data_IF_460706314657
#
_entry.id   IF_460706314657
#
_cell.length_a   1.000
_cell.length_b   1.000
_cell.length_c   1.000
_cell.angle_alpha   90.00
_cell.angle_beta   90.00
_cell.angle_gamma   90.00
#
_symmetry.space_group_name_H-M   'P 1'
#
loop_
_entity.id
_entity.type
_entity.pdbx_description
1 polymer ?
#
# COMPACT_ATOMS: atom_id res chain seq x y z
N UNK A 1 6.16 -16.20 -15.04
CA UNK A 1 6.49 -17.66 -14.63
C UNK A 1 7.40 -18.51 -16.00
N UNK A 2 6.56 -18.32 -17.12
CA UNK A 2 7.52 -19.27 -17.73
C UNK A 2 9.14 -18.79 -17.63
N UNK A 3 9.97 -17.78 -17.37
CA UNK A 3 11.00 -17.08 -17.75
C UNK A 3 11.72 -18.05 -16.68
N UNK A 4 11.38 -18.20 -15.43
CA UNK A 4 12.55 -18.74 -14.39
C UNK A 4 12.74 -20.40 -14.63
N UNK A 5 11.61 -20.84 -15.23
CA UNK A 5 11.71 -22.07 -15.41
C UNK A 5 12.47 -22.76 -16.67
N UNK A 6 12.34 -21.82 -17.86
CA UNK A 6 12.58 -21.97 -19.19
C UNK A 6 14.41 -21.76 -18.87
N UNK A 7 14.64 -20.77 -17.84
CA UNK A 7 16.24 -20.42 -17.48
C UNK A 7 17.03 -21.70 -16.66
N UNK A 8 15.85 -22.37 -15.85
CA UNK A 8 16.29 -23.67 -14.72
C UNK A 8 16.83 -24.54 -16.25
N UNK A 9 15.66 -24.81 -16.88
CA UNK A 9 15.95 -25.95 -17.94
C UNK A 9 17.08 -26.28 -18.80
N UNK A 10 17.17 -24.72 -19.48
CA UNK A 10 18.08 -24.18 -20.49
C UNK A 10 19.59 -24.50 -19.90
N UNK A 11 19.88 -24.14 -19.05
CA UNK A 11 20.86 -24.12 -18.24
C UNK A 11 21.37 -25.12 -17.10
N UNK A 12 20.36 -26.03 -16.92
CA UNK A 12 20.32 -26.93 -15.77
C UNK A 12 20.65 -26.10 -14.78
N UNK A 13 20.27 -25.09 -13.78
CA UNK A 13 20.58 -24.73 -12.84
C UNK A 13 19.78 -25.01 -12.06
N UNK A 14 20.57 -24.88 -10.77
CA UNK A 14 19.93 -25.48 -9.28
C UNK A 14 20.69 -24.47 -8.16
N UNK A 15 19.91 -23.41 -8.22
CA UNK A 15 19.76 -22.15 -7.44
C UNK A 15 19.61 -22.27 -6.35
N UNK A 16 20.44 -22.29 -4.96
CA UNK A 16 19.98 -22.29 -3.72
C UNK A 16 19.47 -20.88 -3.24
N UNK A 17 19.46 -19.64 -4.05
CA UNK A 17 18.73 -18.52 -3.79
C UNK A 17 18.78 -17.90 -5.43
N UNK A 18 17.43 -16.56 -5.34
CA UNK A 18 17.43 -15.80 -6.57
C UNK A 18 17.48 -14.58 -6.29
N UNK A 19 18.06 -13.42 -6.89
CA UNK A 19 18.23 -11.96 -6.95
C UNK A 19 17.06 -11.45 -7.84
N UNK A 20 15.76 -10.98 -7.25
CA UNK A 20 14.84 -10.41 -7.89
C UNK A 20 14.44 -8.71 -7.61
N UNK A 21 14.36 -7.78 -9.07
CA UNK A 21 14.24 -6.58 -8.98
C UNK A 21 12.98 -6.49 -7.94
N UNK A 22 13.16 -5.28 -7.49
CA UNK A 22 11.82 -4.77 -6.44
C UNK A 22 10.17 -4.97 -7.31
N UNK A 23 10.52 -4.67 -8.73
CA UNK A 23 8.85 -4.50 -9.22
C UNK A 23 8.66 -6.28 -9.51
N UNK A 24 9.58 -7.46 -9.60
CA UNK A 24 8.80 -8.59 -9.05
C UNK A 24 8.53 -9.14 -7.65
N UNK A 25 8.45 -7.87 -7.02
CA UNK A 25 8.54 -8.81 -5.51
C UNK A 25 6.44 -8.79 -5.31
N UNK A 26 6.20 -10.32 -5.95
CA UNK A 26 4.52 -10.41 -6.55
C UNK A 26 3.74 -11.66 -5.77
N UNK A 27 3.19 -11.78 -5.33
CA UNK A 27 2.86 -13.13 -4.28
C UNK A 27 2.99 -14.53 -4.96
N UNK A 28 2.57 -14.38 -6.59
CA UNK A 28 2.83 -15.08 -7.64
C UNK A 28 4.31 -15.84 -7.53
N UNK A 29 5.02 -14.87 -7.61
CA UNK A 29 6.42 -15.60 -7.47
C UNK A 29 6.76 -15.74 -6.33
N UNK A 30 6.48 -15.03 -5.44
CA UNK A 30 7.04 -15.58 -3.78
C UNK A 30 6.79 -17.18 -3.76
N UNK A 31 5.01 -17.23 -4.33
CA UNK A 31 4.58 -18.62 -3.84
C UNK A 31 5.77 -19.58 -4.57
N UNK A 32 5.68 -19.14 -6.48
CA UNK A 32 6.72 -19.68 -7.35
C UNK A 32 8.10 -20.68 -7.04
N UNK A 33 8.60 -19.65 -6.02
CA UNK A 33 9.96 -19.39 -5.35
C UNK A 33 10.15 -20.58 -4.07
N UNK A 34 9.04 -20.61 -3.30
CA UNK A 34 8.99 -21.11 -2.13
C UNK A 34 8.90 -22.63 -2.33
N UNK A 35 7.56 -22.93 -3.39
CA UNK A 35 7.42 -24.38 -3.97
C UNK A 35 8.82 -25.15 -4.46
N UNK A 36 9.50 -23.76 -5.66
CA UNK A 36 10.86 -24.72 -6.01
C UNK A 36 11.89 -24.46 -4.90
N UNK A 37 12.06 -24.61 -3.85
CA UNK A 37 12.51 -23.96 -2.38
C UNK A 37 13.64 -23.12 -2.87
N UNK A 38 13.70 -22.40 -3.58
CA UNK A 38 14.53 -21.42 -4.05
C UNK A 38 14.82 -20.04 -2.87
N UNK A 39 16.03 -19.62 -2.49
CA UNK A 39 15.95 -18.85 -1.89
C UNK A 39 15.25 -17.30 -2.15
N UNK A 40 14.48 -16.41 -2.20
CA UNK A 40 14.39 -15.49 -2.87
C UNK A 40 15.02 -14.11 -2.19
N UNK A 41 15.66 -13.42 -2.75
CA UNK A 41 16.28 -12.19 -2.37
C UNK A 41 15.87 -11.40 -3.15
N UNK A 42 14.43 -10.05 -2.08
CA UNK A 42 13.26 -9.61 -3.04
C UNK A 42 14.40 -7.87 -2.47
N UNK A 43 14.30 -7.10 -3.30
CA UNK A 43 14.01 -5.76 -3.22
C UNK A 43 12.62 -5.09 -2.56
N UNK A 44 12.58 -4.31 -1.45
CA UNK A 44 11.76 -3.59 -1.17
C UNK A 44 11.22 -2.71 -2.39
N UNK A 45 9.60 -2.66 -2.69
CA UNK A 45 9.08 -1.94 -3.03
C UNK A 45 8.26 -0.96 -2.50
N UNK A 46 8.32 0.41 -2.49
CA UNK A 46 7.45 1.61 -1.87
C UNK A 46 6.25 0.99 -2.56
N UNK A 47 5.16 1.45 -1.77
CA UNK A 47 3.89 1.34 -2.37
C UNK A 47 3.64 2.69 -3.00
N UNK A 48 2.92 2.62 -4.78
CA UNK A 48 2.86 3.51 -4.96
C UNK A 48 1.54 4.58 -4.14
N UNK A 49 1.65 5.52 -4.24
CA UNK A 49 0.80 7.00 -3.73
C UNK A 49 -0.85 6.50 -4.30
N UNK A 50 -1.16 6.52 -3.43
CA UNK A 50 -2.96 6.77 -3.90
C UNK A 50 -2.99 7.98 -4.64
N UNK A 51 -4.01 8.19 -5.47
CA UNK A 51 -4.52 9.21 -6.23
C UNK A 51 -4.98 10.66 -4.90
N UNK A 52 -5.05 10.43 -4.25
CA UNK A 52 -5.31 11.32 -3.20
C UNK A 52 -3.67 12.78 -3.30
N UNK A 53 -4.35 13.85 -3.48
CA UNK A 53 -3.80 15.10 -3.58
C UNK A 53 -2.86 15.26 -2.36
N UNK A 54 -4.11 14.88 -0.93
CA UNK A 54 -3.09 15.06 0.23
C UNK A 54 -3.47 14.30 1.00
N UNK A 55 -2.32 13.80 1.24
CA UNK A 55 -1.44 12.81 2.37
C UNK A 55 -1.42 12.78 3.71
N UNK A 56 -2.31 11.59 3.82
CA UNK A 56 -2.73 11.11 5.47
C UNK A 56 -1.73 12.07 6.42
N UNK A 57 -0.56 12.03 6.73
CA UNK A 57 0.69 12.38 7.08
C UNK A 57 0.43 14.12 7.53
N UNK A 58 -0.18 14.82 6.52
CA UNK A 58 -0.65 16.11 6.19
C UNK A 58 -2.02 16.28 7.11
N UNK A 59 -2.78 15.39 8.03
CA UNK A 59 -3.42 15.71 9.02
C UNK A 59 -3.31 15.70 10.19
N UNK A 60 -3.35 16.64 10.92
CA UNK A 60 -2.30 16.66 12.14
C UNK A 60 -3.76 16.53 13.38
N UNK A 61 -4.23 14.62 14.14
CA UNK A 61 -4.77 14.34 15.39
C UNK A 61 -4.53 15.66 16.40
N UNK A 62 -5.93 15.57 16.95
CA UNK A 62 -6.27 16.11 18.19
C UNK A 62 -7.08 15.28 19.12
N UNK A 63 -6.46 14.54 20.11
CA UNK A 63 -6.72 13.78 21.10
C UNK A 63 -7.86 14.40 21.92
N UNK A 64 -7.76 15.37 22.43
CA UNK A 64 -8.80 16.51 23.11
C UNK A 64 -9.83 16.47 22.46
N UNK A 65 -10.14 16.73 20.92
CA UNK A 65 -11.40 16.49 20.26
C UNK A 65 -11.88 15.89 19.58
N UNK A 66 -10.96 14.39 19.12
CA UNK A 66 -10.98 13.31 18.71
C UNK A 66 -11.39 13.70 17.02
N UNK A 67 -10.39 14.97 16.50
CA UNK A 67 -10.70 15.45 15.52
C UNK A 67 -9.17 15.30 14.53
N UNK A 68 -9.52 15.28 13.35
CA UNK A 68 -8.44 15.60 12.07
C UNK A 68 -8.18 17.10 11.65
N UNK A 69 -7.33 17.85 12.31
CA UNK A 69 -7.03 19.16 11.13
C UNK A 69 -6.22 18.69 9.39
N UNK A 70 -6.93 19.53 9.12
CA UNK A 70 -6.44 19.18 7.60
C UNK A 70 -5.53 20.11 7.04
N UNK A 71 -4.66 20.05 6.07
CA UNK A 71 -3.36 21.07 5.78
C UNK A 71 -4.06 22.68 5.84
N UNK A 72 -5.21 22.78 5.23
CA UNK A 72 -6.30 24.10 5.07
C UNK A 72 -6.68 24.37 6.22
N UNK A 73 -6.21 24.30 7.52
CA UNK A 73 -6.67 24.26 8.57
C UNK A 73 -8.13 24.12 8.88
N UNK A 74 -8.48 23.37 8.62
CA UNK A 74 -10.05 22.69 8.58
C UNK A 74 -10.21 21.73 9.82
N UNK A 75 -11.27 21.61 10.73
CA UNK A 75 -11.26 20.80 11.57
C UNK A 75 -12.29 19.42 10.49
N UNK A 76 -12.07 18.23 11.12
CA UNK A 76 -12.61 17.25 10.25
C UNK A 76 -13.09 16.08 12.21
N UNK A 77 -14.47 16.45 11.41
CA UNK A 77 -15.95 15.97 13.16
C UNK A 77 -15.55 14.56 12.61
N UNK A 78 -15.71 13.85 13.57
CA UNK A 78 -15.88 12.21 13.89
C UNK A 78 -17.13 12.02 13.17
N UNK A 79 -17.69 11.30 11.69
CA UNK A 79 -19.02 10.64 11.22
C UNK A 79 -19.32 9.39 11.99
N UNK A 80 -18.45 8.28 11.49
CA UNK A 80 -18.94 7.03 11.71
C UNK A 80 -18.30 5.87 11.70
N UNK A 81 -17.72 5.09 12.71
CA UNK A 81 -17.46 3.52 11.95
C UNK A 81 -17.65 2.59 11.11
N UNK A 82 -16.40 2.26 10.06
CA UNK A 82 -17.08 1.36 9.18
C UNK A 82 -17.25 -0.12 9.93
N UNK A 83 -18.02 -0.87 8.88
CA UNK A 83 -18.07 -2.27 9.40
C UNK A 83 -16.88 -3.56 9.65
N UNK A 84 -15.47 -2.92 8.33
CA UNK A 84 -14.49 -3.28 8.89
C UNK A 84 -13.44 -2.62 9.24
N UNK A 85 -13.65 -1.54 10.60
CA UNK A 85 -13.56 -0.67 11.84
C UNK A 85 -12.75 0.77 11.02
N UNK A 86 -13.10 1.20 9.90
CA UNK A 86 -12.27 2.37 9.64
C UNK A 86 -13.09 4.15 10.53
N UNK A 87 -12.66 4.56 10.68
CA UNK A 87 -13.13 5.65 11.55
C UNK A 87 -13.14 6.77 10.16
N UNK A 88 -14.48 6.96 10.17
CA UNK A 88 -14.96 8.24 9.02
C UNK A 88 -14.91 9.54 9.77
N UNK A 89 -14.07 10.69 8.96
CA UNK A 89 -14.12 12.23 9.39
C UNK A 89 -14.57 12.86 8.13
N UNK A 90 -15.58 13.76 8.77
CA UNK A 90 -15.99 14.75 7.77
C UNK A 90 -15.89 16.08 7.98
N UNK A 91 -15.35 16.52 6.41
CA UNK A 91 -15.18 17.97 6.40
C UNK A 91 -16.20 19.07 6.17
N UNK A 92 -16.56 19.96 6.76
CA UNK A 92 -17.81 20.85 6.45
C UNK A 92 -17.50 21.49 4.77
N UNK A 93 -16.25 21.41 4.25
CA UNK A 93 -15.68 22.76 3.37
C UNK A 93 -15.09 21.48 2.09
N UNK A 94 -16.12 19.96 1.99
CA UNK A 94 -15.83 19.12 1.08
C UNK A 94 -14.91 19.62 -0.53
N UNK A 95 -15.41 20.49 -0.91
CA UNK A 95 -14.99 21.31 -2.23
C UNK A 95 -13.61 21.75 -1.89
N UNK A 96 -13.20 22.55 -1.14
CA UNK A 96 -11.89 23.05 -0.75
C UNK A 96 -10.87 21.80 -0.20
N UNK A 97 -11.54 20.94 0.78
CA UNK A 97 -10.34 20.52 1.53
C UNK A 97 -9.88 18.70 1.19
N UNK A 98 -11.02 18.05 0.75
CA UNK A 98 -10.94 16.70 0.22
C UNK A 98 -11.96 16.24 -1.12
N UNK A 99 -11.15 15.18 -1.73
CA UNK A 99 -11.89 14.65 -2.78
C UNK A 99 -13.08 13.59 -2.61
N UNK A 100 -13.44 13.11 -1.33
CA UNK A 100 -14.27 12.60 -0.94
C UNK A 100 -15.45 13.01 -1.21
N UNK A 101 -15.92 11.83 -1.97
CA UNK A 101 -17.36 11.33 -2.76
C UNK A 101 -18.35 11.52 -1.78
N UNK A 102 -18.01 11.24 -0.75
CA UNK A 102 -19.25 10.65 0.16
C UNK A 102 -20.00 12.06 0.37
N UNK A 103 -21.13 12.31 0.21
CA UNK A 103 -22.25 13.22 0.74
C UNK A 103 -22.74 12.11 2.03
#
# INVERSE_FOLDING_TARGET
>A
MARLKRQLERFGFNPVGVGLDAGYFTAPICHLLLTEQIYPVLGYRRPSHGANPIRKKQFIYNSQTDTYTCPNGQSLIYKTTSREGYCHYHCPLLSQCTQSKNK
#
